data_IF_085562232744
#
_entry.id   IF_085562232744
#
_cell.length_a   1.000
_cell.length_b   1.000
_cell.length_c   1.000
_cell.angle_alpha   90.00
_cell.angle_beta   90.00
_cell.angle_gamma   90.00
#
_symmetry.space_group_name_H-M   'P 1'
#
loop_
_entity.id
_entity.type
_entity.pdbx_description
1 polymer ?
#
# COMPACT_ATOMS: atom_id res chain seq x y z
N UNK A 1 -31.88 30.81 37.44
CA UNK A 1 -31.51 31.02 35.82
C UNK A 1 -30.43 30.07 35.76
N UNK A 2 -29.02 31.12 36.71
CA UNK A 2 -27.85 30.69 36.08
C UNK A 2 -27.43 28.99 36.13
N UNK A 3 -27.96 28.29 36.83
CA UNK A 3 -27.47 26.67 36.15
C UNK A 3 -28.05 25.75 35.20
N UNK A 4 -29.06 26.65 34.81
CA UNK A 4 -30.26 25.94 33.82
C UNK A 4 -28.92 26.44 32.14
N UNK A 5 -28.46 27.87 32.51
CA UNK A 5 -27.18 28.48 31.49
C UNK A 5 -26.29 27.51 31.30
N UNK A 6 -25.52 26.77 32.64
CA UNK A 6 -24.48 25.81 32.95
C UNK A 6 -24.64 24.41 31.84
N UNK A 7 -25.82 24.17 32.34
CA UNK A 7 -26.06 22.95 31.45
C UNK A 7 -26.44 22.83 30.00
N UNK A 8 -26.72 24.24 29.57
CA UNK A 8 -26.93 24.79 27.88
C UNK A 8 -25.46 24.86 27.54
N UNK A 9 -24.88 25.68 28.15
CA UNK A 9 -22.73 26.09 27.36
C UNK A 9 -22.54 24.64 27.54
N UNK A 10 -22.54 23.30 28.63
CA UNK A 10 -21.61 22.28 28.40
C UNK A 10 -22.45 21.25 27.22
N UNK A 11 -23.80 21.65 27.17
CA UNK A 11 -24.23 20.77 25.75
C UNK A 11 -23.82 20.91 24.46
N UNK A 12 -23.15 22.64 24.15
CA UNK A 12 -23.04 23.46 23.36
C UNK A 12 -21.98 22.75 22.85
N UNK A 13 -20.53 22.54 24.26
CA UNK A 13 -19.33 22.58 23.58
C UNK A 13 -19.57 20.37 23.36
N UNK A 14 -19.69 19.59 24.03
CA UNK A 14 -19.94 19.02 23.34
C UNK A 14 -20.76 18.47 21.57
N UNK A 15 -21.36 19.62 21.62
CA UNK A 15 -21.79 19.10 20.21
C UNK A 15 -21.01 20.29 18.92
N UNK A 16 -20.04 20.91 19.38
CA UNK A 16 -19.25 22.03 19.12
C UNK A 16 -17.94 21.10 18.54
N UNK A 17 -17.40 20.07 19.22
CA UNK A 17 -16.47 19.13 18.62
C UNK A 17 -16.48 17.98 17.22
N UNK A 18 -17.86 18.51 16.87
CA UNK A 18 -18.25 17.70 15.62
C UNK A 18 -18.09 18.69 14.29
N UNK A 19 -17.60 19.81 14.03
CA UNK A 19 -17.35 19.87 13.06
C UNK A 19 -15.86 20.65 12.40
N UNK A 20 -15.16 19.94 12.31
CA UNK A 20 -13.51 20.13 11.51
C UNK A 20 -13.56 18.89 11.17
N UNK A 21 -13.82 18.29 10.27
CA UNK A 21 -13.44 16.92 9.49
C UNK A 21 -11.95 17.47 8.80
N UNK A 22 -10.99 17.42 9.82
CA UNK A 22 -9.51 17.75 8.74
C UNK A 22 -9.15 16.81 7.78
N UNK A 23 -8.65 17.38 6.87
CA UNK A 23 -8.25 16.33 5.95
C UNK A 23 -8.13 15.06 5.85
N UNK A 24 -7.59 14.74 6.85
CA UNK A 24 -7.21 13.33 6.89
C UNK A 24 -8.57 12.22 7.36
N UNK A 25 -9.22 12.86 7.93
CA UNK A 25 -10.58 12.35 8.27
C UNK A 25 -11.86 12.38 7.20
N UNK A 26 -11.74 13.48 6.57
CA UNK A 26 -12.41 13.78 5.57
C UNK A 26 -12.00 12.82 4.57
N UNK A 27 -10.53 12.20 4.13
CA UNK A 27 -10.37 10.95 3.14
C UNK A 27 -10.61 9.71 3.83
N UNK A 28 -10.24 9.54 5.24
CA UNK A 28 -10.29 8.19 6.13
C UNK A 28 -11.75 7.85 6.11
N UNK A 29 -13.11 8.83 5.81
CA UNK A 29 -14.35 8.07 5.69
C UNK A 29 -14.22 7.07 4.45
N UNK A 30 -13.99 7.81 3.63
CA UNK A 30 -13.37 6.81 1.82
C UNK A 30 -13.34 5.69 2.25
N UNK A 31 -12.26 5.49 2.84
CA UNK A 31 -11.32 3.98 2.90
C UNK A 31 -12.49 2.66 3.66
N UNK A 32 -13.34 3.30 3.56
CA UNK A 32 -14.06 2.29 4.39
C UNK A 32 -15.43 2.19 3.69
N UNK A 33 -15.30 2.84 2.44
CA UNK A 33 -16.89 3.05 1.55
C UNK A 33 -16.51 1.73 0.28
N UNK A 34 -16.46 0.23 1.19
CA UNK A 34 -16.53 -0.99 0.41
C UNK A 34 -15.05 -1.51 0.04
N UNK A 35 -14.96 -2.17 -1.16
CA UNK A 35 -14.01 -2.13 -2.26
C UNK A 35 -13.91 -2.03 -3.78
N UNK A 36 -13.66 -0.78 -3.42
CA UNK A 36 -13.91 0.32 -5.02
C UNK A 36 -12.76 1.54 -5.21
N UNK A 37 -12.49 2.22 -6.17
CA UNK A 37 -11.51 2.81 -6.75
C UNK A 37 -11.42 3.69 -5.51
N UNK A 38 -12.37 4.38 -5.08
CA UNK A 38 -12.48 5.24 -4.20
C UNK A 38 -11.83 4.96 -2.91
N UNK A 39 -12.30 4.00 -1.94
CA UNK A 39 -11.60 3.31 -1.25
C UNK A 39 -9.87 3.30 -1.47
N UNK A 40 -9.35 2.27 -2.38
CA UNK A 40 -8.42 1.80 -3.07
C UNK A 40 -7.27 3.32 -2.84
N UNK A 41 -7.73 4.79 -3.65
CA UNK A 41 -7.44 6.24 -3.59
C UNK A 41 -7.65 6.40 -2.48
N UNK A 42 -8.40 6.18 -1.47
CA UNK A 42 -8.29 7.11 -0.26
C UNK A 42 -7.09 6.40 0.75
N UNK A 43 -7.06 5.09 0.29
CA UNK A 43 -5.73 5.00 1.27
C UNK A 43 -4.56 5.02 0.62
N UNK A 44 -4.76 5.27 -0.71
CA UNK A 44 -3.03 5.71 -1.27
C UNK A 44 -3.24 7.14 -0.91
N UNK A 45 -3.90 7.96 -0.95
CA UNK A 45 -3.90 9.32 -0.49
C UNK A 45 -3.07 9.57 1.19
N UNK A 46 -3.72 8.07 1.57
CA UNK A 46 -3.04 8.58 3.33
C UNK A 46 -1.81 8.14 3.89
N UNK A 47 -1.48 6.98 2.78
CA UNK A 47 -0.10 6.28 2.59
C UNK A 47 0.73 7.49 2.42
N UNK A 48 0.12 8.82 1.58
CA UNK A 48 1.92 9.88 0.97
C UNK A 48 1.60 11.16 2.08
N UNK A 49 0.54 11.85 2.94
CA UNK A 49 0.37 12.40 3.59
C UNK A 49 0.64 12.07 5.08
N UNK A 50 0.61 13.29 6.10
CA UNK A 50 1.00 13.15 7.26
C UNK A 50 -0.45 12.67 8.00
N UNK A 51 -0.28 11.63 8.99
CA UNK A 51 -0.58 11.01 9.67
C UNK A 51 -0.33 11.78 11.42
N UNK A 52 -1.11 12.06 12.06
CA UNK A 52 -0.53 11.87 13.69
C UNK A 52 -0.79 10.49 14.17
N UNK A 53 0.03 10.63 15.34
CA UNK A 53 -0.11 9.04 16.18
C UNK A 53 -1.86 8.72 16.26
N UNK A 54 -2.19 9.83 16.80
CA UNK A 54 -3.90 9.51 17.01
C UNK A 54 -3.95 8.48 15.74
N UNK A 55 -4.09 8.92 14.37
CA UNK A 55 -4.64 8.55 13.33
C UNK A 55 -4.24 7.33 12.93
N UNK A 56 -2.67 7.27 13.27
CA UNK A 56 -2.22 5.45 13.11
C UNK A 56 -2.70 4.83 13.72
N UNK A 57 -2.92 5.23 15.02
CA UNK A 57 -3.56 4.34 16.32
C UNK A 57 -4.82 3.93 15.75
N UNK A 58 -5.73 4.75 15.56
CA UNK A 58 -7.02 4.19 14.88
C UNK A 58 -7.13 4.02 13.62
N UNK A 59 -6.45 3.66 12.82
CA UNK A 59 -6.21 2.97 11.80
C UNK A 59 -5.38 1.30 11.71
N UNK A 60 -4.81 1.16 12.52
CA UNK A 60 -4.30 0.04 13.22
C UNK A 60 -5.63 -0.69 14.10
N UNK A 61 -6.22 0.23 14.96
CA UNK A 61 -7.58 -0.69 15.39
C UNK A 61 -8.82 -0.81 14.73
N UNK A 62 -8.81 -0.12 13.58
CA UNK A 62 -9.72 -0.83 12.41
C UNK A 62 -8.76 -1.62 11.62
N UNK A 63 -7.87 -1.81 11.19
CA UNK A 63 -6.92 -3.08 10.53
C UNK A 63 -7.23 -4.13 11.42
N UNK A 64 -6.78 -4.16 12.35
CA UNK A 64 -7.51 -5.53 13.35
C UNK A 64 -8.74 -6.02 13.30
N UNK A 65 -10.08 -5.44 13.53
CA UNK A 65 -11.27 -5.62 13.17
C UNK A 65 -11.59 -5.99 11.80
N UNK A 66 -10.68 -5.74 10.64
CA UNK A 66 -10.75 -5.99 9.16
C UNK A 66 -10.99 -7.15 9.02
N UNK A 67 -12.08 -7.45 8.29
CA UNK A 67 -12.41 -8.91 7.74
C UNK A 67 -12.25 -9.21 5.92
N UNK A 68 -12.49 -8.05 5.46
CA UNK A 68 -12.24 -8.21 3.86
C UNK A 68 -10.71 -7.99 3.62
N UNK A 69 -10.83 -9.12 2.97
CA UNK A 69 -9.21 -9.48 2.43
C UNK A 69 -8.54 -8.22 1.55
N UNK A 70 -9.41 -7.45 0.74
CA UNK A 70 -8.65 -6.81 -0.33
C UNK A 70 -8.47 -5.44 0.88
N UNK A 71 -9.40 -4.98 0.99
CA UNK A 71 -9.01 -3.99 2.27
C UNK A 71 -8.30 -4.09 3.41
N UNK A 72 -8.35 -5.03 4.10
CA UNK A 72 -7.09 -5.62 4.80
C UNK A 72 -5.60 -5.11 4.31
N UNK A 73 -5.80 -5.81 3.06
CA UNK A 73 -4.22 -5.50 2.05
C UNK A 73 -4.01 -3.96 2.18
N UNK A 74 -5.27 -3.13 1.22
CA UNK A 74 -4.64 -1.98 1.83
C UNK A 74 -4.33 -1.34 2.91
N UNK A 75 -4.81 -1.32 4.16
CA UNK A 75 -4.23 -1.14 5.81
C UNK A 75 -2.73 -1.58 5.88
N UNK A 76 -2.31 -2.99 5.24
CA UNK A 76 -1.06 -3.45 5.65
C UNK A 76 0.08 -2.45 4.67
N UNK A 77 -0.61 -1.98 3.34
CA UNK A 77 0.07 -1.42 2.78
C UNK A 77 0.63 0.16 2.98
N UNK A 78 -0.92 0.38 3.67
CA UNK A 78 -1.16 2.03 4.44
C UNK A 78 0.20 1.77 5.41
N UNK A 79 -0.12 0.74 6.59
CA UNK A 79 1.04 0.93 7.52
C UNK A 79 2.19 0.60 7.65
N UNK A 80 2.49 -0.43 6.47
CA UNK A 80 3.98 -0.65 6.36
C UNK A 80 4.54 0.98 6.03
N UNK A 81 4.02 1.34 4.88
CA UNK A 81 4.34 2.52 4.50
C UNK A 81 4.51 3.56 5.62
N UNK A 82 3.57 3.95 6.61
CA UNK A 82 3.66 4.87 7.42
C UNK A 82 4.22 4.74 8.81
N UNK A 83 4.54 3.28 9.05
CA UNK A 83 4.86 3.48 10.40
C UNK A 83 6.38 3.24 10.13
N UNK A 84 6.57 2.16 9.02
CA UNK A 84 7.99 1.35 8.95
C UNK A 84 7.85 -0.03 10.06
N UNK A 85 7.11 -0.28 10.91
CA UNK A 85 7.07 -1.19 11.37
C UNK A 85 7.41 -2.63 10.88
N UNK A 86 8.17 -3.76 11.29
CA UNK A 86 8.40 -4.77 10.53
C UNK A 86 6.95 -6.35 10.04
N UNK A 87 5.98 -5.60 11.84
CA UNK A 87 5.67 -7.03 11.71
C UNK A 87 4.01 -6.15 10.43
N UNK A 88 3.88 -4.79 9.79
CA UNK A 88 3.15 -4.28 8.90
C UNK A 88 4.06 -4.73 7.38
N UNK A 89 5.26 -4.74 7.13
CA UNK A 89 6.19 -4.41 6.21
C UNK A 89 5.32 -6.14 6.04
N UNK A 90 5.96 -7.74 6.88
CA UNK A 90 5.75 -8.91 6.26
C UNK A 90 4.42 -9.17 6.65
N UNK A 91 3.46 -8.41 6.71
CA UNK A 91 2.01 -8.60 6.41
C UNK A 91 1.87 -8.03 5.30
N UNK A 92 2.27 -7.05 4.88
CA UNK A 92 1.68 -6.66 3.47
C UNK A 92 2.61 -7.20 2.53
N UNK A 93 3.66 -8.08 2.46
CA UNK A 93 4.82 -8.43 1.49
C UNK A 93 3.89 -10.10 1.50
N UNK A 94 3.28 -10.80 2.76
CA UNK A 94 2.70 -12.14 3.00
C UNK A 94 1.56 -12.00 1.88
N UNK A 95 0.78 -10.69 1.83
CA UNK A 95 -0.58 -10.70 1.32
C UNK A 95 -0.39 -10.17 0.04
N UNK A 96 0.51 -9.80 -0.45
CA UNK A 96 0.70 -9.68 -1.71
C UNK A 96 1.02 -10.62 -2.52
N UNK A 97 1.48 -12.11 -2.44
CA UNK A 97 0.93 -12.93 -2.72
C UNK A 97 0.15 -13.26 -3.33
N UNK A 98 -1.43 -12.79 -2.43
CA UNK A 98 -2.59 -13.48 -2.78
C UNK A 98 -3.14 -12.45 -3.72
N UNK A 99 -2.80 -11.14 -3.77
CA UNK A 99 -2.83 -9.67 -4.10
C UNK A 99 -2.40 -9.09 -5.61
N UNK A 100 -1.75 -10.36 -6.70
CA UNK A 100 -1.41 -10.04 -7.58
C UNK A 100 -1.83 -8.87 -8.84
N UNK A 101 -3.69 -9.15 -8.63
CA UNK A 101 -4.40 -8.30 -9.44
C UNK A 101 -4.17 -6.71 -8.69
N UNK A 102 -4.06 -6.64 -8.05
CA UNK A 102 -3.85 -5.17 -7.23
C UNK A 102 -2.54 -4.55 -7.39
N UNK A 103 -1.54 -5.32 -7.54
CA UNK A 103 -0.24 -5.02 -7.65
C UNK A 103 -0.09 -4.33 -9.20
N UNK A 104 -0.68 -5.01 -10.30
CA UNK A 104 -0.52 -5.01 -11.68
C UNK A 104 -1.53 -3.91 -12.05
N UNK A 105 -2.50 -3.83 -11.28
CA UNK A 105 -3.52 -2.75 -11.81
C UNK A 105 -4.02 -1.83 -11.03
N UNK A 106 -3.80 0.07 -11.75
CA UNK A 106 -4.15 0.62 -10.40
C UNK A 106 -5.30 0.93 -10.52
N UNK A 107 -5.78 0.01 -9.70
CA UNK A 107 -7.59 0.46 -9.61
C UNK A 107 -7.83 1.34 -8.79
N UNK A 108 -7.43 2.58 -8.77
CA UNK A 108 -7.68 3.75 -8.08
C UNK A 108 -7.93 5.33 -9.49
N UNK A 109 -8.25 6.06 -8.37
CA UNK A 109 -8.44 7.73 -9.31
C UNK A 109 -7.24 8.16 -9.13
N UNK A 110 -5.97 7.57 -8.47
CA UNK A 110 -4.42 8.22 -8.52
C UNK A 110 -4.18 7.75 -9.46
N UNK A 111 -3.04 9.17 -10.38
CA UNK A 111 -2.68 8.70 -11.88
C UNK A 111 -1.41 8.92 -11.50
N UNK A 112 -0.86 7.61 -11.92
CA UNK A 112 0.91 7.08 -11.97
C UNK A 112 0.45 6.09 -12.89
N UNK A 113 2.49 6.28 -13.30
CA UNK A 113 2.58 4.96 -14.16
C UNK A 113 2.38 3.80 -13.78
N UNK A 114 3.26 3.21 -12.25
CA UNK A 114 3.13 2.13 -11.45
C UNK A 114 2.16 2.69 -10.56
N UNK A 115 1.30 1.01 -10.13
CA UNK A 115 0.56 1.07 -8.99
C UNK A 115 1.41 1.88 -7.82
N UNK A 116 1.11 2.70 -7.08
CA UNK A 116 1.59 3.03 -5.58
C UNK A 116 1.72 1.90 -4.85
N UNK A 117 0.80 0.85 -4.71
CA UNK A 117 1.12 -0.40 -3.91
C UNK A 117 2.68 -1.05 -4.54
N UNK A 118 2.17 -1.34 -5.66
CA UNK A 118 3.41 -1.97 -6.37
C UNK A 118 4.54 -1.46 -6.02
N UNK A 119 4.93 -0.32 -6.13
CA UNK A 119 6.62 0.76 -5.91
C UNK A 119 6.73 0.45 -4.59
N UNK A 120 5.59 0.68 -3.87
CA UNK A 120 5.97 0.00 -2.02
C UNK A 120 6.42 -1.32 -2.36
N UNK A 121 6.11 -2.51 -2.90
CA UNK A 121 6.88 -3.39 -2.69
C UNK A 121 8.13 -3.85 -3.40
N UNK A 122 8.04 -3.39 -4.37
CA UNK A 122 9.30 -3.18 -5.20
C UNK A 122 10.67 -2.39 -4.68
N UNK A 123 10.22 -1.40 -3.57
CA UNK A 123 10.96 -0.64 -2.30
C UNK A 123 11.90 -2.00 -1.90
N UNK A 124 10.99 -2.42 -1.00
CA UNK A 124 11.12 -3.59 -0.04
C UNK A 124 11.49 -4.69 -0.52
N UNK A 125 11.61 -5.27 -2.18
CA UNK A 125 12.00 -6.19 -2.71
C UNK A 125 13.67 -5.62 -2.82
N UNK A 126 14.13 -4.42 -2.26
CA UNK A 126 16.04 -4.32 -2.40
C UNK A 126 16.44 -4.95 -1.16
N UNK A 127 15.87 -4.91 -0.66
CA UNK A 127 16.41 -6.02 0.96
C UNK A 127 15.61 -7.22 1.64
N UNK A 128 14.13 -7.55 0.51
CA UNK A 128 13.64 -8.59 1.37
C UNK A 128 13.46 -9.59 -0.02
N UNK A 129 13.73 -10.89 0.56
CA UNK A 129 13.65 -11.67 -0.61
C UNK A 129 12.19 -12.51 -0.99
N UNK A 130 11.39 -12.16 -0.07
CA UNK A 130 9.81 -12.82 -0.18
C UNK A 130 9.04 -11.80 -1.04
N UNK A 131 9.33 -10.22 -1.12
CA UNK A 131 9.40 -9.19 -2.09
C UNK A 131 9.94 -8.98 -3.27
N UNK A 132 11.12 -10.01 -3.15
CA UNK A 132 11.85 -9.77 -4.72
C UNK A 132 10.88 -11.39 -5.18
N UNK A 133 10.87 -12.26 -4.69
CA UNK A 133 9.92 -13.42 -5.14
C UNK A 133 8.85 -13.23 -6.23
N UNK A 134 8.17 -11.90 -5.23
CA UNK A 134 6.85 -11.89 -5.98
C UNK A 134 6.71 -10.87 -7.07
N UNK A 135 7.98 -9.81 -7.03
CA UNK A 135 8.48 -9.16 -8.13
C UNK A 135 8.66 -10.40 -9.65
N UNK A 136 9.50 -11.30 -9.25
CA UNK A 136 9.50 -12.25 -10.10
C UNK A 136 8.21 -13.18 -10.58
N UNK A 137 7.17 -13.60 -9.79
CA UNK A 137 6.07 -13.69 -9.91
C UNK A 137 5.28 -12.80 -10.96
N UNK A 138 5.31 -11.42 -10.61
CA UNK A 138 4.36 -10.50 -11.65
C UNK A 138 5.37 -10.69 -13.01
N UNK A 139 6.38 -10.67 -13.18
CA UNK A 139 6.91 -10.73 -14.58
C UNK A 139 6.03 -12.14 -15.62
N UNK A 140 5.92 -13.14 -14.71
CA UNK A 140 5.28 -14.52 -15.54
C UNK A 140 3.28 -13.63 -15.51
N UNK A 141 2.79 -13.11 -15.50
CA UNK A 141 1.59 -12.43 -15.21
C UNK A 141 1.47 -10.90 -15.83
N UNK A 142 2.53 -10.27 -15.94
CA UNK A 142 2.81 -8.62 -16.25
C UNK A 142 2.57 -9.05 -17.81
N UNK A 143 1.77 -7.61 -18.63
CA UNK A 143 1.76 -7.30 -20.12
C UNK A 143 2.36 -6.28 -20.45
N UNK A 144 2.64 -5.64 -21.48
CA UNK A 144 3.21 -4.27 -21.78
C UNK A 144 3.83 -3.21 -20.59
N UNK A 145 3.13 -2.53 -20.74
CA UNK A 145 3.98 -1.61 -19.63
C UNK A 145 4.17 -1.62 -18.37
N UNK A 146 2.95 -2.65 -17.82
CA UNK A 146 3.26 -3.17 -16.36
C UNK A 146 4.25 -4.33 -16.13
N UNK A 147 4.72 -4.86 -17.17
CA UNK A 147 6.07 -5.90 -17.35
C UNK A 147 7.35 -5.03 -17.71
N UNK A 148 7.20 -3.97 -18.13
CA UNK A 148 8.01 -3.29 -18.19
C UNK A 148 8.84 -2.14 -16.82
N UNK A 149 7.86 -2.21 -16.68
CA UNK A 149 8.10 -1.02 -14.94
C UNK A 149 8.50 -2.40 -13.98
N UNK A 150 8.05 -3.79 -14.56
CA UNK A 150 8.91 -4.72 -13.41
C UNK A 150 10.11 -5.08 -13.73
N UNK A 151 10.42 -5.37 -14.75
CA UNK A 151 11.73 -5.42 -15.60
C UNK A 151 12.82 -4.54 -15.08
N UNK A 152 11.99 -3.07 -14.83
CA UNK A 152 12.69 -2.36 -14.90
C UNK A 152 13.55 -2.05 -13.20
N UNK A 153 12.50 -2.28 -12.18
CA UNK A 153 12.76 -2.08 -10.76
C UNK A 153 13.25 -3.97 -10.58
N UNK A 154 13.14 -5.04 -11.48
CA UNK A 154 14.31 -6.15 -11.05
C UNK A 154 15.37 -5.77 -11.88
N UNK A 155 16.01 -5.02 -12.68
CA UNK A 155 17.58 -4.34 -13.17
C UNK A 155 18.15 -3.35 -12.00
N UNK A 156 16.89 -2.77 -11.43
CA UNK A 156 17.97 -2.33 -10.12
C UNK A 156 18.57 -3.23 -9.33
N UNK A 157 17.48 -4.04 -9.40
CA UNK A 157 18.01 -4.89 -8.26
C UNK A 157 19.33 -5.43 -8.54
N UNK A 158 19.68 -6.35 -9.76
CA UNK A 158 20.30 -6.70 -9.91
C UNK A 158 21.89 -5.83 -9.91
N UNK A 159 21.84 -4.81 -10.10
CA UNK A 159 23.03 -3.87 -10.16
C UNK A 159 22.66 -3.73 -8.49
N UNK A 160 22.27 -3.66 -7.56
CA UNK A 160 22.77 -3.60 -6.49
C UNK A 160 23.18 -4.85 -6.00
N UNK A 161 22.67 -5.69 -5.86
CA UNK A 161 23.23 -7.16 -5.85
C UNK A 161 22.89 -8.56 -6.66
N UNK A 162 23.75 -8.93 -7.99
CA UNK A 162 23.68 -10.09 -8.63
C UNK A 162 23.37 -11.26 -8.41
N UNK A 163 24.24 -11.47 -7.44
CA UNK A 163 24.09 -12.64 -6.50
C UNK A 163 22.83 -13.40 -5.82
N UNK A 164 22.08 -12.00 -5.56
CA UNK A 164 21.20 -12.29 -4.58
C UNK A 164 19.80 -12.18 -5.78
N UNK A 165 19.83 -11.52 -6.60
CA UNK A 165 18.84 -11.31 -8.17
C UNK A 165 19.39 -12.71 -8.46
N UNK A 166 20.64 -13.15 -8.50
CA UNK A 166 20.37 -14.73 -9.72
C UNK A 166 20.05 -15.66 -8.89
N UNK A 167 19.79 -16.16 -7.51
CA UNK A 167 19.66 -17.18 -6.69
C UNK A 167 17.92 -16.70 -6.86
N UNK A 168 17.12 -15.57 -6.82
CA UNK A 168 16.10 -15.59 -6.46
C UNK A 168 15.50 -15.99 -7.84
N UNK A 169 15.74 -15.30 -9.13
CA UNK A 169 15.67 -15.53 -9.98
C UNK A 169 15.08 -17.11 -10.69
N UNK A 170 16.34 -17.76 -10.20
CA UNK A 170 16.60 -19.41 -10.31
C UNK A 170 15.49 -20.18 -9.17
N UNK A 171 15.25 -19.74 -8.30
CA UNK A 171 14.17 -20.33 -6.98
C UNK A 171 12.54 -20.05 -7.36
N UNK A 172 12.38 -18.60 -8.64
CA UNK A 172 11.26 -18.00 -9.12
C UNK A 172 10.98 -18.79 -10.36
N UNK A 173 12.38 -19.65 -10.60
CA UNK A 173 12.25 -20.56 -12.09
C UNK A 173 11.48 -19.35 -13.48
N UNK A 174 12.45 -18.27 -12.76
CA UNK A 174 12.75 -17.30 -13.85
C UNK A 174 14.15 -17.14 -14.88
N UNK A 175 14.12 -17.10 -16.17
CA UNK A 175 15.14 -17.38 -16.76
C UNK A 175 15.55 -15.97 -16.55
N UNK A 176 16.63 -14.96 -16.01
CA UNK A 176 17.40 -13.89 -16.24
C UNK A 176 17.86 -13.49 -17.12
N UNK A 177 17.86 -14.09 -18.41
CA UNK A 177 17.77 -13.62 -19.93
C UNK A 177 16.28 -13.24 -20.44
N UNK A 178 15.55 -13.72 -20.21
CA UNK A 178 14.04 -13.52 -20.10
C UNK A 178 13.79 -11.81 -19.58
N UNK A 179 14.11 -11.58 -19.08
CA UNK A 179 14.63 -10.15 -17.49
C UNK A 179 14.69 -8.98 -18.56
N UNK A 180 16.42 -9.66 -18.76
CA UNK A 180 17.74 -8.69 -19.76
C UNK A 180 16.91 -8.31 -20.85
N UNK A 181 16.43 -9.19 -21.54
CA UNK A 181 15.69 -9.27 -22.86
C UNK A 181 14.39 -8.29 -23.06
N UNK A 182 14.11 -8.06 -22.04
CA UNK A 182 13.23 -6.83 -21.57
C UNK A 182 13.15 -5.67 -21.53
N UNK A 183 14.40 -5.48 -21.16
CA UNK A 183 14.96 -3.88 -20.65
C UNK A 183 15.66 -3.97 -21.97
N UNK A 184 16.27 -4.59 -22.61
CA UNK A 184 17.09 -3.90 -24.19
C UNK A 184 16.05 -3.86 -24.87
N UNK A 185 14.63 -4.43 -25.13
CA UNK A 185 13.77 -4.02 -25.96
C UNK A 185 13.22 -2.99 -25.91
N UNK A 186 13.30 -1.58 -24.90
CA UNK A 186 12.61 -0.82 -25.07
C UNK A 186 12.62 0.21 -25.33
#
# INVERSE_FOLDING_TARGET
MKQKLLFLLIFVIFNAAGCSRGLVGGIYKHAGDGDNKESATAFIILSNIYLSENDIEKIKKDYEKEKNKNRKYYYEYLLAKRTQEEQYITAFINSSKDSMGVLMRNDSNWISVASPIYKQLAYYSKTNDDALNILFELTKNGDGANLAIVAEDLFEIQKINAERFSEAARNAGVREAIIMDLIENE
#
